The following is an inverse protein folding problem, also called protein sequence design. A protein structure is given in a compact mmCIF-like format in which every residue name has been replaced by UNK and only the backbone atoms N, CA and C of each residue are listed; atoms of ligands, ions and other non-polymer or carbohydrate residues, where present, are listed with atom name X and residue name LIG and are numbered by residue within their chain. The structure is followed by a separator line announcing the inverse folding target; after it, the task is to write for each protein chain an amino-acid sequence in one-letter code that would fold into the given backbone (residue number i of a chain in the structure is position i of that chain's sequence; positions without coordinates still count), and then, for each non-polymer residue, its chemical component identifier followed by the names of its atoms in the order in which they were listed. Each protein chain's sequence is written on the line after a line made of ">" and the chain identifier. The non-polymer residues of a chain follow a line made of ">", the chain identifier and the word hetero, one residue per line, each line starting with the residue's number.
data_IF_604827774095
#
_entry.id   IF_604827774095
#
_cell.length_a   1.000
_cell.length_b   1.000
_cell.length_c   1.000
_cell.angle_alpha   90.00
_cell.angle_beta   90.00
_cell.angle_gamma   90.00
#
_symmetry.space_group_name_H-M   'P 1'
#
loop_
_entity.id
_entity.type
_entity.pdbx_description
1 polymer ?
#
# COMPACT_ATOMS: atom_id res chain seq x y z
N UNK A 1 -27.80 -47.86 -32.91
CA UNK A 1 -26.05 -46.86 -33.40
C UNK A 1 -26.53 -45.67 -33.84
N UNK A 2 -25.70 -44.68 -33.46
CA UNK A 2 -25.30 -43.51 -33.47
C UNK A 2 -26.01 -42.61 -33.02
N UNK A 3 -25.37 -41.68 -32.25
CA UNK A 3 -25.80 -40.48 -31.41
C UNK A 3 -25.91 -39.23 -32.43
N UNK A 4 -26.50 -38.15 -31.77
CA UNK A 4 -25.84 -36.78 -31.44
C UNK A 4 -26.96 -35.71 -31.52
N UNK A 5 -27.14 -35.16 -30.33
CA UNK A 5 -27.37 -33.64 -30.72
C UNK A 5 -28.45 -32.57 -31.48
N UNK A 6 -29.12 -31.67 -30.45
CA UNK A 6 -28.86 -30.60 -29.63
C UNK A 6 -30.01 -29.84 -29.37
N UNK A 7 -30.88 -28.92 -28.42
CA UNK A 7 -31.74 -27.83 -28.75
C UNK A 7 -32.88 -28.49 -27.63
N UNK A 8 -33.12 -27.88 -26.39
CA UNK A 8 -32.93 -26.42 -25.95
C UNK A 8 -32.71 -26.58 -24.62
N UNK A 9 -31.40 -25.79 -24.26
CA UNK A 9 -31.81 -24.94 -22.67
C UNK A 9 -30.86 -23.81 -22.66
N UNK A 10 -31.04 -22.65 -23.20
CA UNK A 10 -30.80 -21.45 -23.03
C UNK A 10 -30.53 -21.36 -21.69
N UNK A 11 -29.66 -21.00 -21.07
CA UNK A 11 -29.66 -20.81 -19.44
C UNK A 11 -28.59 -19.59 -19.90
N UNK A 12 -29.12 -18.75 -20.25
CA UNK A 12 -28.15 -17.12 -20.10
C UNK A 12 -27.36 -17.15 -18.78
N UNK A 13 -26.36 -17.76 -18.41
CA UNK A 13 -25.10 -17.24 -17.23
C UNK A 13 -25.15 -16.26 -17.68
N UNK A 14 -25.84 -15.11 -17.41
CA UNK A 14 -25.13 -13.95 -16.91
C UNK A 14 -24.39 -13.88 -15.61
N UNK A 15 -23.21 -14.39 -15.47
CA UNK A 15 -22.29 -14.02 -14.65
C UNK A 15 -22.05 -12.61 -14.27
N UNK A 16 -23.08 -12.07 -13.75
CA UNK A 16 -22.35 -9.99 -13.38
C UNK A 16 -21.31 -11.11 -13.12
N UNK A 17 -20.20 -10.01 -13.94
CA UNK A 17 -18.78 -10.13 -13.05
C UNK A 17 -18.87 -8.47 -12.16
N UNK A 18 -19.75 -8.98 -10.83
CA UNK A 18 -19.19 -7.70 -9.90
C UNK A 18 -17.85 -7.56 -9.66
N UNK A 19 -17.56 -6.31 -11.01
CA UNK A 19 -15.94 -5.81 -10.60
C UNK A 19 -16.25 -5.00 -8.87
N UNK A 20 -15.84 -5.97 -8.14
CA UNK A 20 -15.47 -5.07 -6.99
C UNK A 20 -14.32 -4.03 -6.93
N UNK A 21 -15.22 -2.87 -6.79
CA UNK A 21 -14.54 -1.74 -6.88
C UNK A 21 -13.38 -1.51 -6.05
N UNK A 22 -11.84 -1.60 -6.35
CA UNK A 22 -10.99 -1.85 -5.24
C UNK A 22 -12.04 -0.16 -4.31
N UNK A 23 -11.82 -0.60 -2.93
CA UNK A 23 -12.29 0.11 -1.66
C UNK A 23 -11.52 1.29 -2.22
N UNK A 24 -12.29 2.48 -2.05
CA UNK A 24 -12.11 3.71 -2.12
C UNK A 24 -10.65 4.32 -1.42
N UNK A 25 -9.76 4.82 -2.20
CA UNK A 25 -8.52 4.85 -1.19
C UNK A 25 -8.35 4.98 0.13
N UNK A 26 -8.41 3.79 0.80
CA UNK A 26 -7.69 3.88 2.52
C UNK A 26 -7.69 5.05 3.15
N UNK A 27 -6.72 5.26 2.26
CA UNK A 27 -5.69 6.57 2.52
C UNK A 27 -5.76 7.82 1.54
N UNK A 28 -6.25 8.68 2.18
CA UNK A 28 -6.38 9.99 1.18
C UNK A 28 -5.37 10.69 0.96
N UNK A 29 -5.21 11.80 -0.11
CA UNK A 29 -3.95 11.95 -0.76
C UNK A 29 -3.10 13.12 -0.16
N UNK A 30 -4.01 13.44 1.27
CA UNK A 30 -3.16 14.40 2.20
C UNK A 30 -2.61 13.60 3.01
N UNK A 31 -2.53 12.74 3.68
CA UNK A 31 -2.58 11.57 4.10
C UNK A 31 -0.89 10.47 3.52
N UNK A 32 -1.08 10.22 2.74
CA UNK A 32 -0.36 9.86 1.71
C UNK A 32 0.96 10.66 1.77
N UNK A 33 0.63 12.17 1.31
CA UNK A 33 1.79 13.30 1.46
C UNK A 33 2.29 13.30 2.63
N UNK A 34 2.14 13.15 3.77
CA UNK A 34 2.00 13.40 4.92
C UNK A 34 3.12 12.35 5.30
N UNK A 35 2.85 10.97 4.94
CA UNK A 35 3.45 10.04 5.62
C UNK A 35 5.00 10.43 4.93
N UNK A 36 5.04 9.98 3.54
CA UNK A 36 6.01 10.70 2.94
C UNK A 36 6.84 11.80 3.30
N UNK A 37 6.41 13.13 3.30
CA UNK A 37 6.85 14.03 4.20
C UNK A 37 8.19 13.83 5.76
N UNK A 38 7.43 12.96 6.35
CA UNK A 38 7.79 12.39 7.82
C UNK A 38 8.95 11.53 7.23
N UNK A 39 8.43 10.53 6.35
CA UNK A 39 9.91 9.62 5.80
C UNK A 39 11.08 9.67 5.48
N UNK A 40 10.89 11.07 4.67
CA UNK A 40 11.95 11.05 4.10
C UNK A 40 12.04 13.11 3.48
N UNK A 41 11.40 13.98 3.70
CA UNK A 41 10.64 14.54 3.08
C UNK A 41 10.04 14.88 1.98
N UNK A 42 9.69 14.06 0.88
CA UNK A 42 9.48 13.75 0.33
C UNK A 42 10.60 13.78 -0.77
N UNK A 43 11.46 13.58 -0.45
CA UNK A 43 12.86 13.43 -1.03
C UNK A 43 13.04 12.46 -1.95
N UNK A 44 12.81 12.68 -3.31
CA UNK A 44 13.05 11.96 -4.85
C UNK A 44 14.52 11.25 -4.80
N UNK A 45 15.23 12.01 -3.82
CA UNK A 45 16.89 11.79 -3.40
C UNK A 45 16.67 10.13 -2.80
N UNK A 46 17.81 9.45 -3.83
CA UNK A 46 18.34 8.31 -3.30
C UNK A 46 18.10 7.11 -3.41
N UNK A 47 18.31 6.00 -4.31
CA UNK A 47 18.63 4.48 -4.37
C UNK A 47 19.03 4.67 -2.81
N UNK A 48 18.32 3.19 -2.55
CA UNK A 48 18.43 2.33 -1.08
C UNK A 48 19.11 2.74 -0.97
N UNK A 49 18.91 2.89 0.97
CA UNK A 49 20.28 2.94 2.05
C UNK A 49 20.06 1.33 2.57
N UNK A 50 20.94 0.60 1.68
CA UNK A 50 20.40 -0.72 2.65
C UNK A 50 19.36 -1.03 2.12
N UNK A 51 18.44 -2.01 2.58
CA UNK A 51 17.44 -2.35 2.23
C UNK A 51 16.08 -1.63 2.36
N UNK A 52 16.23 -0.42 3.08
CA UNK A 52 15.46 0.83 2.55
C UNK A 52 15.75 1.54 1.47
N UNK A 53 14.44 1.65 1.29
CA UNK A 53 14.56 2.26 -0.55
C UNK A 53 13.16 3.63 -0.36
N UNK A 54 13.63 4.40 -1.40
CA UNK A 54 12.55 5.53 -1.77
C UNK A 54 11.81 6.46 -0.78
N UNK A 55 10.88 7.44 -1.12
CA UNK A 55 10.68 8.46 -0.89
C UNK A 55 9.92 8.09 0.77
N UNK A 56 9.46 6.61 0.72
CA UNK A 56 8.24 6.03 2.05
C UNK A 56 9.22 5.33 2.68
N UNK A 57 9.85 5.43 2.19
CA UNK A 57 11.62 4.95 3.36
C UNK A 57 10.96 3.35 3.65
N UNK A 58 10.51 2.80 2.57
CA UNK A 58 10.02 1.06 2.93
C UNK A 58 10.82 0.27 2.81
N UNK A 59 10.87 -1.06 3.29
CA UNK A 59 11.46 -2.32 2.92
C UNK A 59 10.58 -3.43 1.87
N UNK A 60 11.69 -3.97 0.92
CA UNK A 60 11.35 -5.58 0.12
C UNK A 60 10.20 -6.18 1.35
N UNK A 61 10.24 -6.95 2.41
CA UNK A 61 8.72 -7.25 2.93
C UNK A 61 7.69 -6.38 2.89
N UNK A 62 8.22 -4.90 3.80
CA UNK A 62 6.79 -4.21 3.41
C UNK A 62 6.13 -3.91 1.96
N UNK A 63 7.20 -4.17 0.58
CA UNK A 63 6.52 -3.87 -0.69
C UNK A 63 6.03 -5.41 -0.96
N UNK A 64 6.48 -6.45 -0.50
CA UNK A 64 5.51 -7.83 -0.51
C UNK A 64 3.95 -7.72 -0.32
N UNK A 65 4.27 -6.97 1.77
CA UNK A 65 3.40 -6.80 2.14
C UNK A 65 2.08 -6.13 1.59
N UNK A 66 2.79 -5.62 0.77
CA UNK A 66 2.05 -4.17 0.00
C UNK A 66 1.01 -4.35 -1.66
N UNK A 67 1.67 -5.82 -1.76
CA UNK A 67 1.07 -6.83 -3.04
C UNK A 67 1.66 -6.15 -4.15
N UNK A 68 3.02 -6.11 -3.65
CA UNK A 68 4.30 -6.41 -5.17
C UNK A 68 3.96 -5.32 -6.55
N UNK A 69 3.35 -4.20 -6.08
CA UNK A 69 3.61 -3.21 -7.45
C UNK A 69 4.64 -3.15 -8.44
N UNK A 70 4.69 -3.51 -9.62
CA UNK A 70 6.08 -3.21 -10.11
C UNK A 70 5.53 -1.82 -11.56
N UNK A 71 6.47 -1.32 -12.42
CA UNK A 71 6.42 -0.35 -13.16
C UNK A 71 6.74 -1.46 -14.66
N UNK A 72 5.82 -0.79 -15.90
CA UNK A 72 6.41 -1.28 -17.01
C UNK A 72 6.07 -2.85 -17.25
N UNK A 73 5.01 -3.25 -16.41
CA UNK A 73 5.19 -4.41 -16.59
C UNK A 73 6.26 -5.73 -15.87
N UNK A 74 6.93 -4.94 -15.14
CA UNK A 74 8.43 -6.05 -15.06
C UNK A 74 7.51 -6.92 -14.02
N UNK A 75 8.30 -7.89 -14.46
CA UNK A 75 7.56 -9.07 -13.05
C UNK A 75 7.64 -9.24 -11.36
N UNK A 76 7.20 -9.31 -10.46
CA UNK A 76 7.22 -9.07 -9.22
C UNK A 76 8.50 -9.36 -9.01
N UNK A 77 8.58 -11.08 -9.43
CA UNK A 77 9.89 -12.13 -9.05
C UNK A 77 11.36 -11.26 -9.35
N UNK A 78 11.23 -10.35 -10.59
CA UNK A 78 12.24 -9.60 -10.89
C UNK A 78 13.42 -9.14 -9.57
N UNK A 79 14.82 -9.38 -9.41
CA UNK A 79 15.13 -8.83 -8.45
C UNK A 79 15.31 -6.88 -8.48
N UNK A 80 15.00 -6.49 -9.26
CA UNK A 80 15.05 -5.69 -8.91
C UNK A 80 13.34 -4.48 -9.06
N UNK A 81 12.88 -5.42 -8.83
CA UNK A 81 10.76 -4.91 -9.04
C UNK A 81 11.12 -4.14 -7.71
N UNK A 82 11.29 -4.58 -6.79
CA UNK A 82 11.32 -3.53 -5.31
C UNK A 82 11.91 -2.11 -5.13
N UNK A 83 12.99 -2.41 -5.56
CA UNK A 83 13.88 -1.34 -6.07
C UNK A 83 13.27 -0.15 -6.61
N UNK A 84 12.86 -0.95 -8.01
CA UNK A 84 12.37 0.25 -9.27
C UNK A 84 11.60 0.74 -8.28
N UNK A 85 9.97 -0.08 -8.05
CA UNK A 85 9.03 0.18 -7.49
C UNK A 85 9.04 1.13 -6.29
N UNK A 86 9.88 0.91 -4.99
CA UNK A 86 9.88 1.70 -4.04
C UNK A 86 10.65 3.18 -4.11
N UNK A 87 11.26 3.11 -5.44
CA UNK A 87 11.90 4.50 -6.00
C UNK A 87 10.93 4.93 -6.71
N UNK A 88 9.81 4.85 -7.09
CA UNK A 88 8.69 5.48 -8.18
C UNK A 88 7.61 6.01 -6.72
N UNK A 89 7.67 7.43 -7.22
CA UNK A 89 6.52 7.72 -5.95
C UNK A 89 5.02 7.10 -6.22
N UNK A 90 4.77 7.16 -7.72
CA UNK A 90 3.28 6.18 -7.63
C UNK A 90 3.31 4.54 -7.19
N UNK A 91 4.20 4.37 -7.84
CA UNK A 91 4.31 2.80 -7.38
C UNK A 91 4.21 2.44 -5.97
N UNK A 92 5.50 3.33 -5.09
CA UNK A 92 5.45 3.15 -4.01
C UNK A 92 3.96 3.90 -3.00
N UNK A 93 3.69 4.81 -3.85
CA UNK A 93 1.97 4.75 -3.22
C UNK A 93 1.62 4.01 -3.42
N UNK A 94 1.40 2.51 -4.23
CA UNK A 94 0.77 1.74 -4.20
C UNK A 94 0.39 0.35 -3.52
N UNK A 95 2.44 0.17 -2.94
CA UNK A 95 2.68 -0.50 -2.26
C UNK A 95 2.39 -0.07 -0.62
N UNK A 96 2.57 1.08 -0.60
CA UNK A 96 1.66 1.61 0.85
C UNK A 96 0.34 1.67 1.19
N UNK A 97 -0.46 1.68 0.17
CA UNK A 97 -2.31 1.50 0.36
C UNK A 97 -2.28 0.52 0.04
N UNK A 98 -1.69 -0.78 -0.39
CA UNK A 98 -1.76 -2.09 -0.31
C UNK A 98 -1.29 -2.50 1.18
N UNK A 99 -0.29 -1.93 2.00
CA UNK A 99 0.04 -2.45 3.22
C UNK A 99 -0.90 -1.83 3.85
N UNK A 100 -1.37 -0.86 3.92
CA UNK A 100 -2.66 -0.19 4.96
C UNK A 100 -3.67 -1.26 4.72
N UNK A 101 -4.10 -1.39 3.30
CA UNK A 101 -5.25 -2.75 2.84
C UNK A 101 -5.03 -3.97 4.07
N UNK A 102 -4.41 -4.21 4.46
CA UNK A 102 -3.35 -5.03 4.74
C UNK A 102 -3.43 -5.03 6.27
N UNK A 103 -3.25 -3.84 6.72
CA UNK A 103 -2.95 -3.75 8.01
C UNK A 103 -3.59 -2.34 8.93
N UNK A 104 -4.88 -2.26 8.32
CA UNK A 104 -5.42 -1.07 8.60
C UNK A 104 -6.35 -1.60 10.17
N UNK A 105 -5.77 -0.89 11.47
CA UNK A 105 -6.88 -1.04 12.88
C UNK A 105 -6.58 0.41 13.73
N UNK A 106 -6.96 0.10 14.35
CA UNK A 106 -6.79 1.53 15.58
C UNK A 106 -5.36 1.12 16.59
N UNK A 107 -4.47 2.06 16.25
CA UNK A 107 -3.39 2.10 16.68
C UNK A 107 -2.85 2.71 18.20
N UNK A 108 -3.91 4.01 17.98
CA UNK A 108 -3.86 4.75 18.81
C UNK A 108 -4.81 5.14 19.95
N UNK A 109 -5.83 4.07 19.89
CA UNK A 109 -6.79 3.87 20.83
C UNK A 109 -7.81 4.85 21.05
N UNK A 110 -8.00 5.69 19.65
CA UNK A 110 -9.34 6.26 19.78
C UNK A 110 -10.49 6.14 18.85
N UNK A 111 -10.30 5.21 18.43
CA UNK A 111 -11.77 4.49 18.16
C UNK A 111 -12.09 4.80 16.89
N UNK A 112 -11.30 5.62 16.08
CA UNK A 112 -11.35 5.98 14.57
C UNK A 112 -10.17 5.27 13.62
N UNK A 113 -10.16 4.93 12.63
CA UNK A 113 -9.13 4.73 12.10
C UNK A 113 -8.78 5.98 11.12
N UNK A 114 -7.45 6.07 11.15
CA UNK A 114 -7.43 7.79 10.12
C UNK A 114 -5.92 7.78 10.00
N UNK A 115 -5.60 9.03 9.18
CA UNK A 115 -4.30 9.29 9.09
C UNK A 115 -3.05 8.72 10.43
N UNK A 116 -3.24 9.25 11.50
CA UNK A 116 -2.67 9.17 12.77
C UNK A 116 -2.33 7.33 12.96
N UNK A 117 -3.31 6.33 12.44
CA UNK A 117 -3.08 5.07 12.99
C UNK A 117 -2.32 4.43 11.70
N UNK A 118 -2.46 5.04 10.27
CA UNK A 118 -1.74 5.06 9.23
C UNK A 118 -0.02 5.16 8.93
N UNK A 119 0.04 6.47 9.93
CA UNK A 119 1.30 6.77 10.39
C UNK A 119 2.09 5.72 10.93
N UNK A 120 1.68 5.51 12.39
CA UNK A 120 1.82 3.86 12.64
C UNK A 120 2.09 2.71 12.50
N UNK A 121 1.29 2.34 11.61
CA UNK A 121 1.67 1.45 10.90
C UNK A 121 2.58 1.45 9.87
N UNK A 122 2.89 2.69 9.53
CA UNK A 122 4.11 2.76 8.30
C UNK A 122 5.26 2.64 9.23
N UNK A 123 5.36 3.50 10.26
CA UNK A 123 6.65 3.73 11.49
C UNK A 123 7.20 1.88 11.83
N UNK A 124 6.09 1.13 12.43
CA UNK A 124 6.19 0.23 13.24
C UNK A 124 5.44 -0.87 12.97
N UNK A 125 5.22 -1.37 11.49
CA UNK A 125 4.28 -2.08 11.56
C UNK A 125 3.25 -2.48 11.65
N UNK A 126 2.43 -2.91 10.35
CA UNK A 126 1.44 -3.90 10.73
C UNK A 126 0.59 -4.80 12.03
N UNK A 127 1.80 -5.03 12.61
CA UNK A 127 1.48 -5.97 14.16
C UNK A 127 2.02 -5.28 15.22
N UNK A 128 2.73 -3.76 15.40
CA UNK A 128 4.10 -3.43 16.16
C UNK A 128 3.14 -1.60 16.31
N UNK A 129 2.07 -1.19 15.51
CA UNK A 129 2.01 0.31 15.73
C UNK A 129 0.78 0.19 17.31
N UNK A 130 0.26 -0.83 17.98
CA UNK A 130 -0.35 -0.43 19.34
C UNK A 130 0.09 0.39 20.21
N UNK A 131 -0.28 1.15 21.05
CA UNK A 131 0.57 1.46 22.17
C UNK A 131 1.80 2.43 22.21
N UNK A 132 2.38 2.73 20.57
CA UNK A 132 3.30 3.31 20.07
C UNK A 132 3.22 4.93 19.86
N UNK A 133 4.42 5.48 19.96
CA UNK A 133 3.88 7.08 19.76
C UNK A 133 5.27 7.29 18.87
N UNK A 134 4.88 8.15 18.10
CA UNK A 134 6.00 8.62 17.27
C UNK A 134 7.03 9.51 18.19
N UNK A 135 8.78 9.85 16.77
CA UNK A 135 9.57 10.20 18.25
C UNK A 135 10.15 10.61 17.13
N UNK A 136 10.84 11.68 17.54
CA UNK A 136 11.99 12.44 16.69
C UNK A 136 11.72 13.13 15.68
N UNK A 137 12.91 12.87 14.44
CA UNK A 137 12.30 14.00 13.31
C UNK A 137 11.36 13.35 12.32
N UNK A 138 10.77 12.12 12.48
CA UNK A 138 9.72 11.56 11.96
C UNK A 138 8.67 11.83 12.54
N UNK A 139 8.36 12.19 13.51
CA UNK A 139 6.92 13.17 14.59
C UNK A 139 7.21 14.36 13.96
N UNK A 140 8.17 15.07 14.31
CA UNK A 140 8.39 16.57 13.93
C UNK A 140 7.83 16.79 12.88
N UNK A 141 7.89 16.29 11.49
CA UNK A 141 7.92 15.92 10.13
C UNK A 141 5.50 15.70 10.30
N UNK A 142 5.92 14.73 10.70
CA UNK A 142 4.18 13.89 10.95
C UNK A 142 3.52 15.74 10.80
N UNK A 143 3.67 15.63 12.27
CA UNK A 143 3.09 16.82 13.23
C UNK A 143 2.90 18.23 12.52
N UNK A 144 3.77 18.72 11.25
CA UNK A 144 3.51 19.78 10.51
C UNK A 144 2.52 19.67 9.41
N UNK A 145 2.07 18.44 9.12
CA UNK A 145 0.69 18.38 8.42
C UNK A 145 -0.46 18.41 8.85
N UNK A 146 -1.12 18.93 8.11
CA UNK A 146 -2.85 19.04 8.51
C UNK A 146 -3.86 17.58 8.23
N UNK A 147 -3.21 16.74 9.00
CA UNK A 147 -4.11 15.21 8.27
C UNK A 147 -5.29 15.12 9.17
#
# INVERSE_FOLDING_TARGET
>A
MKNFVVFTVLIFYLAGVISQGIPEAILNESCIKCICHASSSCENSAFCNGDVCGPFRITRAYWIDGGQPTLNNEHPNSPLAYEHCASDFKCATLAVQGYMRKFYQDCNGDNVIDCNDYVLIHEFGGYGCKGRTLYGLYRERFTQCNV
#
